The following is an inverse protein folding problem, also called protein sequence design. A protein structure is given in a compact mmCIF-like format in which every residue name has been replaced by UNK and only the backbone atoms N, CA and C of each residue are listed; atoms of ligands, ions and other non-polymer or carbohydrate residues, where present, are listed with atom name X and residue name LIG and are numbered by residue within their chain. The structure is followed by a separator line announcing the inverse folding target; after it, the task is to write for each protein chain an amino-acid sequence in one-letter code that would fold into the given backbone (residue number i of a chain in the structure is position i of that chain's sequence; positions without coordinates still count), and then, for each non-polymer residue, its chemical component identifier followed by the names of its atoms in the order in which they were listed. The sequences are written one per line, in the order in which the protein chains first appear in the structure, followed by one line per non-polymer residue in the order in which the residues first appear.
data_IF_507858963548
#
_entry.id   IF_507858963548
#
_cell.length_a   1.000
_cell.length_b   1.000
_cell.length_c   1.000
_cell.angle_alpha   90.00
_cell.angle_beta   90.00
_cell.angle_gamma   90.00
#
_symmetry.space_group_name_H-M   'P 1'
#
loop_
_entity.id
_entity.type
_entity.pdbx_description
1 polymer ?
#
# COMPACT_ATOMS: atom_id res chain seq x y z
N UNK A 1 -10.89 25.74 32.11
CA UNK A 1 -10.13 24.63 32.28
C UNK A 1 -8.92 24.02 32.07
N UNK A 2 -7.87 23.62 32.91
CA UNK A 2 -6.62 23.55 32.81
C UNK A 2 -6.39 23.11 31.05
N UNK A 3 -5.07 23.31 30.89
CA UNK A 3 -4.50 22.90 29.48
C UNK A 3 -4.42 21.72 29.90
N UNK A 4 -4.30 20.96 30.83
CA UNK A 4 -3.92 19.53 30.99
C UNK A 4 -5.25 18.75 30.58
N UNK A 5 -6.10 19.75 30.77
CA UNK A 5 -7.23 18.22 30.13
C UNK A 5 -7.70 18.09 28.81
N UNK A 6 -6.80 19.03 27.74
CA UNK A 6 -7.15 19.33 26.42
C UNK A 6 -6.46 18.46 25.41
N UNK A 7 -4.86 18.09 26.13
CA UNK A 7 -4.03 16.74 26.00
C UNK A 7 -4.71 15.73 25.78
N UNK A 8 -5.18 15.44 27.32
CA UNK A 8 -5.31 13.92 27.18
C UNK A 8 -6.59 13.91 26.38
N UNK A 9 -7.53 14.92 26.27
CA UNK A 9 -8.86 14.25 25.78
C UNK A 9 -8.38 13.80 23.87
N UNK A 10 -7.20 14.92 23.92
CA UNK A 10 -6.89 14.48 22.10
C UNK A 10 -6.00 12.60 22.45
N UNK A 11 -5.78 12.35 23.48
CA UNK A 11 -5.20 10.75 23.36
C UNK A 11 -6.52 9.52 23.45
N UNK A 12 -7.25 10.11 23.91
CA UNK A 12 -8.84 9.15 23.91
C UNK A 12 -9.34 9.44 22.73
N UNK A 13 -9.52 10.59 22.20
CA UNK A 13 -9.61 10.94 20.69
C UNK A 13 -9.20 10.31 19.79
N UNK A 14 -7.77 9.52 19.89
CA UNK A 14 -7.21 8.76 18.69
C UNK A 14 -7.37 7.41 18.85
N UNK A 15 -8.06 7.12 19.37
CA UNK A 15 -8.30 5.57 19.93
C UNK A 15 -10.09 5.03 19.23
N UNK A 16 -10.56 6.47 19.74
CA UNK A 16 -12.33 6.34 19.16
C UNK A 16 -12.17 6.32 17.69
N UNK A 17 -11.36 7.42 17.09
CA UNK A 17 -10.94 7.47 15.88
C UNK A 17 -10.61 6.39 14.84
N UNK A 18 -9.46 5.76 15.46
CA UNK A 18 -9.07 4.53 15.04
C UNK A 18 -10.25 3.16 14.75
N UNK A 19 -11.03 3.42 16.21
CA UNK A 19 -12.51 2.42 16.07
C UNK A 19 -13.62 2.69 14.43
N UNK A 20 -13.53 4.06 14.65
CA UNK A 20 -14.37 4.67 13.85
C UNK A 20 -14.30 4.09 12.74
N UNK A 21 -12.68 4.33 11.64
CA UNK A 21 -11.83 4.08 10.65
C UNK A 21 -12.26 2.66 10.60
N UNK A 22 -12.19 1.90 11.26
CA UNK A 22 -12.55 0.08 11.05
C UNK A 22 -14.26 0.28 10.93
N UNK A 23 -14.96 0.20 11.50
CA UNK A 23 -16.34 0.43 11.89
C UNK A 23 -17.46 0.95 11.24
N UNK A 24 -16.99 2.32 10.66
CA UNK A 24 -17.97 3.10 10.14
C UNK A 24 -18.86 3.94 10.77
N UNK A 25 -18.85 3.76 12.09
CA UNK A 25 -20.17 4.08 12.92
C UNK A 25 -19.98 5.37 13.88
N UNK A 26 -20.50 6.62 13.15
CA UNK A 26 -19.91 7.72 13.93
C UNK A 26 -20.72 7.77 14.94
N UNK A 27 -21.88 6.79 15.63
CA UNK A 27 -22.61 6.92 16.82
C UNK A 27 -21.91 6.28 17.68
N UNK A 28 -21.24 5.43 17.42
CA UNK A 28 -20.71 4.68 18.54
C UNK A 28 -19.56 4.96 18.62
N UNK A 29 -18.39 5.79 17.91
CA UNK A 29 -17.83 6.69 18.50
C UNK A 29 -17.56 8.04 19.28
N UNK A 30 -18.75 8.56 19.12
CA UNK A 30 -19.48 9.51 19.77
C UNK A 30 -19.68 8.99 21.39
N UNK A 31 -20.11 7.69 21.14
CA UNK A 31 -20.54 6.91 22.67
C UNK A 31 -19.80 6.85 23.29
N UNK A 32 -18.33 6.48 22.66
CA UNK A 32 -17.33 5.99 23.41
C UNK A 32 -16.30 7.45 23.90
N UNK A 33 -16.37 8.22 23.25
CA UNK A 33 -15.89 9.54 23.44
C UNK A 33 -16.39 10.50 24.64
N UNK A 34 -18.29 10.33 25.12
CA UNK A 34 -18.95 10.57 25.92
C UNK A 34 -18.43 9.39 27.51
N UNK A 35 -18.20 8.21 26.47
CA UNK A 35 -17.92 7.48 27.72
C UNK A 35 -16.47 7.76 28.82
N UNK A 36 -15.75 8.04 27.71
CA UNK A 36 -14.48 8.30 28.41
C UNK A 36 -14.19 9.45 29.21
N UNK A 37 -14.44 10.94 27.97
CA UNK A 37 -14.62 12.27 28.86
C UNK A 37 -15.42 11.63 30.49
N UNK A 38 -16.57 10.98 30.75
CA UNK A 38 -17.49 10.74 31.87
C UNK A 38 -16.39 10.40 33.01
N UNK A 39 -15.98 8.91 31.93
CA UNK A 39 -15.01 7.90 33.46
C UNK A 39 -13.79 8.83 33.67
N UNK A 40 -13.43 9.69 33.12
CA UNK A 40 -12.30 10.71 33.45
C UNK A 40 -12.39 11.73 34.02
N UNK A 41 -13.23 12.30 34.44
CA UNK A 41 -13.43 13.48 35.59
C UNK A 41 -13.66 13.10 36.57
N UNK A 42 -14.12 11.96 37.15
CA UNK A 42 -14.25 11.23 38.81
C UNK A 42 -15.53 12.31 39.45
N UNK A 43 -15.47 13.27 40.57
CA UNK A 43 -16.23 13.51 40.99
C UNK A 43 -16.76 15.11 40.96
N UNK A 44 -15.83 15.86 39.43
CA UNK A 44 -16.29 17.30 39.14
C UNK A 44 -17.42 17.13 38.70
N UNK A 45 -18.15 18.45 39.02
CA UNK A 45 -19.88 18.33 38.76
C UNK A 45 -19.71 18.76 37.21
N UNK A 46 -20.12 18.02 36.52
CA UNK A 46 -21.03 18.18 35.09
C UNK A 46 -22.04 17.57 35.24
N UNK A 47 -22.97 17.72 33.99
CA UNK A 47 -23.93 16.53 33.74
C UNK A 47 -23.74 15.20 32.51
N UNK A 48 -24.47 14.52 32.60
CA UNK A 48 -24.06 14.04 31.46
C UNK A 48 -24.48 14.53 30.22
N UNK A 49 -25.72 15.44 29.77
CA UNK A 49 -25.83 16.14 28.81
C UNK A 49 -25.03 17.04 28.67
N UNK A 50 -24.04 17.78 29.34
CA UNK A 50 -22.83 18.63 29.00
C UNK A 50 -21.73 17.57 28.54
N UNK A 51 -21.40 16.22 29.23
CA UNK A 51 -20.55 15.35 28.35
C UNK A 51 -20.41 15.00 27.22
N UNK A 52 -22.26 14.65 26.64
CA UNK A 52 -22.72 14.14 25.63
C UNK A 52 -22.61 16.13 24.41
N UNK A 53 -23.35 16.48 25.03
CA UNK A 53 -23.08 18.03 24.21
C UNK A 53 -21.69 18.64 23.36
N UNK A 54 -20.55 18.19 24.50
CA UNK A 54 -18.93 18.08 24.28
C UNK A 54 -18.22 17.23 23.25
N UNK A 55 -18.91 16.38 23.43
CA UNK A 55 -18.72 15.03 22.83
C UNK A 55 -19.17 15.24 21.35
N UNK A 56 -20.63 16.03 20.80
CA UNK A 56 -21.03 16.12 19.66
C UNK A 56 -20.33 16.89 19.44
N UNK A 57 -20.18 18.20 20.10
CA UNK A 57 -19.15 19.49 19.22
C UNK A 57 -18.22 19.07 18.65
N UNK A 58 -16.89 18.17 19.70
CA UNK A 58 -16.11 17.83 19.32
C UNK A 58 -15.84 16.88 18.04
N UNK A 59 -17.36 15.68 18.09
CA UNK A 59 -17.30 15.02 16.65
C UNK A 59 -17.86 15.63 15.41
N UNK A 60 -18.57 17.14 15.94
CA UNK A 60 -18.68 17.67 14.30
C UNK A 60 -18.07 18.97 14.04
N UNK A 61 -17.19 19.53 14.74
CA UNK A 61 -15.66 20.09 14.13
C UNK A 61 -14.65 18.93 13.81
N UNK A 62 -15.22 17.87 14.08
CA UNK A 62 -13.91 17.00 14.09
C UNK A 62 -13.36 16.75 12.58
N UNK A 63 -14.32 16.10 11.51
CA UNK A 63 -14.05 16.31 9.89
C UNK A 63 -12.79 17.11 9.68
N UNK A 64 -12.90 18.48 9.62
CA UNK A 64 -11.98 19.59 9.39
C UNK A 64 -10.71 19.84 9.42
N UNK A 65 -10.66 19.18 10.92
CA UNK A 65 -9.13 18.99 11.76
C UNK A 65 -8.68 18.00 10.94
N UNK A 66 -9.31 16.96 10.87
CA UNK A 66 -9.27 15.50 10.70
C UNK A 66 -9.07 15.51 8.86
N UNK A 67 -9.70 16.34 8.45
CA UNK A 67 -9.43 16.42 6.39
C UNK A 67 -7.72 16.43 6.42
N UNK A 68 -7.26 16.87 7.22
CA UNK A 68 -6.06 17.54 7.00
C UNK A 68 -4.95 16.32 7.47
N UNK A 69 -5.17 15.86 8.86
CA UNK A 69 -4.25 14.65 9.57
C UNK A 69 -5.02 13.54 8.64
N UNK A 70 -5.94 13.41 7.97
CA UNK A 70 -6.81 12.26 7.33
C UNK A 70 -6.11 12.01 5.82
N UNK A 71 -5.91 12.97 5.31
CA UNK A 71 -4.69 13.18 4.05
C UNK A 71 -3.38 13.04 4.64
N UNK A 72 -2.84 13.20 5.80
CA UNK A 72 -1.54 12.94 6.22
C UNK A 72 -1.64 11.27 6.84
N UNK A 73 -3.03 10.83 6.87
CA UNK A 73 -2.96 9.27 7.49
C UNK A 73 -3.26 8.81 6.26
N UNK A 74 -3.53 8.98 5.27
CA UNK A 74 -3.54 8.65 3.54
C UNK A 74 -2.18 8.12 3.40
N UNK A 75 -1.45 9.21 3.68
CA UNK A 75 -0.17 9.06 3.56
C UNK A 75 0.89 8.12 4.14
N UNK A 76 0.87 8.12 5.28
CA UNK A 76 1.27 7.17 6.65
C UNK A 76 0.85 5.83 6.30
N UNK A 77 -0.61 5.41 5.75
CA UNK A 77 -1.00 3.95 5.10
C UNK A 77 -0.48 3.64 3.99
N UNK A 78 -0.13 4.05 3.31
CA UNK A 78 0.32 3.87 2.02
C UNK A 78 1.53 3.69 2.26
N UNK A 79 2.87 4.51 3.23
CA UNK A 79 4.05 4.59 3.48
C UNK A 79 4.31 3.28 4.17
N UNK A 80 3.68 2.82 5.07
CA UNK A 80 3.28 1.64 5.91
C UNK A 80 3.28 0.57 4.86
N UNK A 81 2.30 0.68 4.30
CA UNK A 81 1.81 -0.84 2.91
C UNK A 81 3.52 -0.56 1.98
N UNK A 82 3.89 0.28 1.32
CA UNK A 82 5.10 0.18 0.75
C UNK A 82 6.24 -0.44 1.40
N UNK A 83 6.26 0.34 2.86
CA UNK A 83 7.12 -0.60 3.75
C UNK A 83 7.23 -1.93 3.87
N UNK A 84 5.95 -2.34 3.92
CA UNK A 84 5.53 -3.85 4.21
C UNK A 84 5.87 -4.68 2.75
N UNK A 85 5.50 -3.81 1.61
CA UNK A 85 6.31 -4.70 0.14
C UNK A 85 7.55 -4.91 0.21
N UNK A 86 8.42 -3.64 0.64
CA UNK A 86 10.07 -3.43 0.58
C UNK A 86 10.79 -4.80 1.15
N UNK A 87 9.64 -4.60 2.60
CA UNK A 87 10.05 -6.45 3.66
C UNK A 87 10.13 -7.59 3.10
N UNK A 88 8.79 -7.55 2.39
CA UNK A 88 8.43 -8.74 1.68
C UNK A 88 9.47 -9.16 0.32
N UNK A 89 9.91 -8.04 -0.44
CA UNK A 89 10.81 -8.32 -1.24
C UNK A 89 11.97 -8.39 -0.61
N UNK A 90 12.96 -8.11 -0.20
CA UNK A 90 13.77 -7.73 0.68
C UNK A 90 14.19 -9.75 1.42
N UNK A 91 12.75 -10.11 2.20
CA UNK A 91 12.94 -11.14 2.49
C UNK A 91 12.67 -12.50 1.53
N UNK A 92 12.02 -12.04 0.55
CA UNK A 92 12.04 -13.26 -1.03
C UNK A 92 13.11 -13.25 -2.17
N UNK A 93 13.99 -12.05 -1.76
CA UNK A 93 15.41 -12.13 -2.81
C UNK A 93 16.91 -11.88 -1.49
N UNK A 94 16.42 -12.49 -0.84
CA UNK A 94 17.97 -12.19 0.33
C UNK A 94 18.21 -10.94 0.30
N UNK A 95 17.46 -9.92 0.10
CA UNK A 95 18.53 -8.73 0.30
C UNK A 95 18.75 -7.98 1.90
N UNK A 96 19.48 -7.11 2.27
CA UNK A 96 19.65 -7.17 3.46
C UNK A 96 19.25 -5.31 3.41
N UNK A 97 19.15 -4.67 2.35
CA UNK A 97 18.88 -3.01 1.69
C UNK A 97 17.60 -2.45 1.60
N UNK A 98 16.83 -1.93 2.27
CA UNK A 98 15.45 -1.19 1.71
C UNK A 98 15.76 -1.02 0.15
N UNK A 99 16.85 -0.15 -0.19
CA UNK A 99 17.22 0.73 -1.25
C UNK A 99 17.21 0.08 -2.51
N UNK A 100 17.60 -1.10 -2.29
CA UNK A 100 18.28 -2.20 -3.52
C UNK A 100 16.95 -3.09 -3.61
N UNK A 101 15.79 -3.47 -2.85
CA UNK A 101 14.56 -4.12 -2.75
C UNK A 101 13.74 -2.81 -3.91
N UNK A 102 14.18 -1.98 -3.09
CA UNK A 102 13.17 -0.56 -3.91
C UNK A 102 13.74 -0.70 -5.64
N UNK A 103 14.86 0.00 -5.65
CA UNK A 103 15.62 -0.62 -6.96
C UNK A 103 15.05 -2.05 -7.93
N UNK A 104 15.17 -2.87 -7.39
CA UNK A 104 14.37 -3.91 -7.76
C UNK A 104 13.10 -4.32 -8.42
N UNK A 105 12.15 -3.58 -7.37
CA UNK A 105 11.18 -3.45 -7.98
C UNK A 105 10.94 -2.17 -8.85
N UNK A 106 11.21 -1.31 -8.94
CA UNK A 106 11.23 -0.08 -9.60
C UNK A 106 11.56 -0.62 -11.66
N UNK A 107 12.74 -1.45 -11.45
CA UNK A 107 13.18 -2.33 -12.66
C UNK A 107 12.21 -2.80 -13.17
N UNK A 108 11.61 -3.68 -12.18
CA UNK A 108 10.41 -4.42 -12.57
C UNK A 108 9.19 -4.00 -13.20
N UNK A 109 8.83 -2.78 -12.22
CA UNK A 109 7.55 -2.64 -12.86
C UNK A 109 7.72 -1.57 -13.78
N UNK A 110 8.67 -0.76 -14.42
CA UNK A 110 9.15 -0.16 -15.83
C UNK A 110 8.87 -1.55 -16.71
N UNK A 111 9.75 -2.32 -16.53
CA UNK A 111 9.88 -3.54 -17.61
C UNK A 111 8.09 -4.03 -17.66
N UNK A 112 7.51 -3.85 -16.74
CA UNK A 112 6.08 -5.10 -16.94
C UNK A 112 4.88 -3.67 -17.43
N UNK A 113 5.29 -1.74 -17.14
CA UNK A 113 4.86 -1.27 -18.04
C UNK A 113 4.90 -0.85 -19.41
N UNK A 114 6.03 -1.38 -19.92
CA UNK A 114 6.15 -1.23 -21.27
C UNK A 114 5.82 -2.57 -21.96
N UNK A 115 5.48 -3.20 -21.50
CA UNK A 115 4.28 -4.06 -22.28
C UNK A 115 2.84 -4.23 -21.59
N UNK A 116 2.60 -3.47 -21.53
CA UNK A 116 1.06 -3.22 -21.17
C UNK A 116 0.22 -2.01 -21.77
N UNK A 117 -0.58 -1.33 -22.87
CA UNK A 117 -1.28 -0.47 -23.14
C UNK A 117 -1.98 0.10 -22.25
N UNK A 118 -2.11 1.89 -22.46
CA UNK A 118 -2.40 2.36 -21.25
C UNK A 118 -3.40 2.16 -20.29
N UNK A 119 -4.61 1.71 -20.64
CA UNK A 119 -5.55 1.42 -20.03
C UNK A 119 -5.20 0.10 -19.05
N UNK A 120 -4.58 -0.80 -19.45
CA UNK A 120 -4.35 -2.04 -18.57
C UNK A 120 -2.72 -1.33 -17.39
N UNK A 121 -1.99 -0.58 -18.31
CA UNK A 121 -1.05 0.17 -17.01
C UNK A 121 -1.99 0.66 -16.09
N UNK A 122 -2.97 1.47 -16.33
CA UNK A 122 -3.89 2.28 -15.32
C UNK A 122 -4.57 1.66 -14.33
N UNK A 123 -5.12 -0.31 -14.47
CA UNK A 123 -5.70 -0.97 -13.93
C UNK A 123 -4.58 -1.46 -13.10
N UNK A 124 -3.57 -2.15 -13.88
CA UNK A 124 -2.40 -2.87 -12.94
C UNK A 124 -1.71 -1.32 -11.87
N UNK A 125 -1.59 -0.12 -12.33
CA UNK A 125 -1.68 0.94 -10.87
C UNK A 125 -2.61 0.93 -10.06
N UNK A 126 -3.63 0.43 -10.38
CA UNK A 126 -5.15 1.24 -9.17
C UNK A 126 -4.16 -0.39 -8.00
N UNK A 127 -3.44 -0.80 -8.52
CA UNK A 127 -3.43 -2.21 -7.62
C UNK A 127 -1.97 -1.81 -6.95
N UNK A 128 -1.15 -0.79 -7.02
CA UNK A 128 0.05 -0.69 -6.34
C UNK A 128 -1.03 -0.05 -4.64
N UNK A 129 0.36 0.21 -4.00
CA UNK A 129 0.00 1.18 -2.89
C UNK A 129 0.53 2.91 -3.91
N UNK A 130 -0.04 4.07 -3.26
CA UNK A 130 0.46 5.22 -3.83
C UNK A 130 1.47 5.23 -4.20
N UNK A 131 2.82 5.66 -3.36
CA UNK A 131 3.69 5.78 -3.11
C UNK A 131 4.39 4.71 -4.12
N UNK A 132 4.15 3.42 -4.55
CA UNK A 132 4.71 2.26 -5.56
C UNK A 132 3.84 3.21 -6.51
N UNK A 133 2.82 3.28 -6.95
CA UNK A 133 1.88 4.19 -8.21
C UNK A 133 2.83 4.95 -8.42
N UNK A 134 3.49 6.19 -7.63
CA UNK A 134 4.27 7.07 -7.93
C UNK A 134 5.93 6.40 -8.87
N UNK A 135 6.32 5.82 -8.07
CA UNK A 135 7.17 4.56 -8.93
C UNK A 135 7.40 4.39 -9.91
N UNK A 136 6.00 3.61 -10.14
CA UNK A 136 5.58 3.04 -11.48
C UNK A 136 5.09 3.66 -12.76
N UNK A 137 4.84 5.31 -12.69
CA UNK A 137 4.52 6.07 -13.64
C UNK A 137 6.26 6.95 -13.77
N UNK A 138 6.83 6.66 -13.05
CA UNK A 138 8.02 7.72 -12.93
C UNK A 138 8.82 7.72 -14.13
N UNK A 139 9.21 8.91 -14.79
CA UNK A 139 9.69 9.07 -16.15
C UNK A 139 9.08 8.17 -17.57
N UNK A 140 7.76 7.75 -17.28
CA UNK A 140 6.99 7.37 -18.27
C UNK A 140 6.26 8.42 -19.74
N UNK A 141 6.58 8.13 -20.26
CA UNK A 141 6.22 9.08 -22.25
C UNK A 141 5.08 7.83 -22.82
N UNK A 142 3.93 7.90 -22.34
CA UNK A 142 2.92 6.91 -23.01
C UNK A 142 3.19 6.46 -24.67
N UNK A 143 3.00 5.62 -25.36
CA UNK A 143 3.56 5.23 -26.35
C UNK A 143 2.20 4.48 -27.02
N UNK A 144 1.70 5.00 -28.30
CA UNK A 144 0.78 4.13 -29.23
C UNK A 144 0.34 2.57 -28.68
N UNK A 145 1.40 1.99 -29.05
CA UNK A 145 2.32 0.78 -29.11
C UNK A 145 3.19 0.25 -28.20
N UNK A 146 2.66 -0.83 -26.83
CA UNK A 146 3.77 -1.80 -25.82
C UNK A 146 4.72 -1.77 -27.05
N UNK A 147 5.85 -1.79 -26.01
CA UNK A 147 7.26 -2.23 -26.42
C UNK A 147 7.00 -3.82 -26.94
N UNK A 148 7.56 -3.94 -27.97
CA UNK A 148 7.35 -5.38 -28.57
C UNK A 148 8.64 -6.24 -27.74
N UNK A 149 8.09 -6.90 -26.77
CA UNK A 149 9.29 -7.62 -26.42
C UNK A 149 8.64 -9.54 -26.33
N UNK A 150 9.14 -9.98 -27.73
CA UNK A 150 8.92 -11.64 -27.90
C UNK A 150 8.99 -13.20 -26.80
N UNK A 151 11.21 -11.99 -27.30
CA UNK A 151 11.49 -13.05 -25.85
C UNK A 151 11.76 -12.61 -24.21
N UNK A 152 11.82 -13.89 -23.21
CA UNK A 152 11.55 -13.46 -21.74
C UNK A 152 13.09 -13.04 -21.81
N UNK A 153 14.26 -13.20 -22.51
CA UNK A 153 15.38 -12.26 -22.55
C UNK A 153 15.18 -10.69 -22.34
N UNK A 154 14.37 -10.34 -23.67
CA UNK A 154 14.89 -9.39 -23.90
C UNK A 154 13.85 -8.44 -22.72
N UNK A 155 12.57 -9.28 -22.00
CA UNK A 155 12.13 -8.62 -20.71
C UNK A 155 13.22 -8.68 -19.26
N UNK A 156 14.10 -9.82 -19.65
CA UNK A 156 15.31 -9.44 -18.07
C UNK A 156 16.05 -8.70 -18.55
N UNK A 157 16.51 -8.03 -19.74
CA UNK A 157 17.44 -7.12 -20.05
C UNK A 157 16.89 -5.63 -20.05
N UNK A 158 15.61 -5.22 -20.09
CA UNK A 158 15.08 -4.21 -19.65
C UNK A 158 14.98 -4.10 -18.05
N UNK A 159 15.08 -5.08 -17.20
CA UNK A 159 15.21 -4.93 -15.93
C UNK A 159 16.66 -4.71 -15.61
N UNK A 160 17.36 -5.49 -16.66
CA UNK A 160 18.86 -5.47 -16.12
C UNK A 160 20.02 -4.18 -16.20
N UNK A 161 19.24 -3.37 -16.85
CA UNK A 161 19.52 -1.89 -17.53
C UNK A 161 19.28 -1.23 -16.37
N UNK A 162 18.37 -1.34 -15.81
CA UNK A 162 18.01 -0.66 -14.15
C UNK A 162 18.69 -1.21 -13.05
N UNK A 163 19.00 -2.21 -13.23
CA UNK A 163 19.61 -2.94 -12.23
C UNK A 163 21.18 -2.78 -11.69
N UNK A 164 21.51 -2.57 -10.65
CA UNK A 164 22.58 -3.09 -9.98
C UNK A 164 23.49 -4.02 -10.60
N UNK A 165 24.24 -4.00 -10.93
CA UNK A 165 25.28 -4.84 -12.02
C UNK A 165 25.96 -6.37 -11.27
N UNK A 166 25.65 -6.17 -9.80
CA UNK A 166 26.39 -7.42 -9.09
C UNK A 166 24.74 -8.33 -8.28
N UNK A 167 23.55 -7.62 -8.87
CA UNK A 167 22.80 -8.30 -8.91
C UNK A 167 22.07 -9.26 -9.99
N UNK A 168 21.37 -10.77 -10.05
CA UNK A 168 21.13 -11.28 -11.13
C UNK A 168 19.30 -11.07 -11.16
N UNK A 169 19.68 -10.48 -12.11
CA UNK A 169 17.99 -10.16 -13.25
C UNK A 169 17.43 -10.99 -13.05
N UNK A 170 17.37 -12.48 -13.54
CA UNK A 170 16.15 -13.54 -13.59
C UNK A 170 15.75 -13.86 -12.64
N UNK A 171 16.62 -13.84 -11.43
CA UNK A 171 16.02 -13.98 -9.59
C UNK A 171 15.26 -12.91 -8.67
N UNK A 172 16.04 -11.98 -9.58
CA UNK A 172 15.33 -10.26 -9.45
C UNK A 172 14.12 -10.21 -9.64
N UNK A 173 13.97 -10.43 -10.88
CA UNK A 173 12.41 -10.56 -11.75
C UNK A 173 11.59 -11.64 -11.44
N UNK A 174 11.88 -12.72 -11.22
CA UNK A 174 11.17 -13.81 -10.77
C UNK A 174 10.60 -13.40 -9.27
N UNK A 175 11.46 -12.89 -8.28
CA UNK A 175 10.77 -12.78 -6.75
C UNK A 175 10.27 -11.44 -6.78
N UNK A 176 10.46 -10.25 -7.83
CA UNK A 176 9.24 -9.47 -7.93
C UNK A 176 7.99 -10.06 -8.20
N UNK A 177 8.02 -10.75 -9.45
CA UNK A 177 6.49 -11.46 -9.75
C UNK A 177 5.70 -12.04 -8.78
N UNK A 178 6.81 -13.16 -8.01
CA UNK A 178 6.14 -13.70 -6.61
C UNK A 178 5.04 -12.78 -5.75
N UNK A 179 5.86 -11.71 -5.36
CA UNK A 179 5.86 -11.23 -4.86
C UNK A 179 4.16 -9.94 -4.95
N UNK A 180 4.28 -9.57 -6.30
CA UNK A 180 2.99 -8.82 -6.97
C UNK A 180 1.95 -9.85 -7.20
N UNK A 181 2.17 -11.13 -7.77
CA UNK A 181 1.24 -12.49 -7.14
C UNK A 181 0.80 -12.49 -6.07
N UNK A 182 1.15 -12.19 -4.81
CA UNK A 182 0.52 -12.47 -3.24
C UNK A 182 -0.21 -11.05 -3.32
N UNK A 183 -0.11 -9.49 -4.01
CA UNK A 183 -0.87 -8.39 -3.14
C UNK A 183 -1.80 -8.34 -4.24
N UNK A 184 -1.56 -8.29 -5.76
CA UNK A 184 -2.54 -7.97 -6.82
C UNK A 184 -3.50 -9.44 -7.02
N UNK A 185 -4.96 -8.63 -7.62
CA UNK A 185 -6.02 -9.79 -7.66
C UNK A 185 -5.58 -10.37 -8.83
N UNK A 186 -6.36 -11.88 -8.65
CA UNK A 186 -6.13 -12.96 -10.01
C UNK A 186 -6.70 -12.35 -11.10
N UNK A 187 -7.18 -10.96 -10.87
CA UNK A 187 -8.19 -10.57 -12.34
C UNK A 187 -7.12 -9.94 -13.29
N UNK A 188 -6.58 -8.17 -12.39
CA UNK A 188 -5.62 -7.94 -12.81
C UNK A 188 -4.27 -8.58 -12.76
N UNK A 189 -3.53 -9.59 -12.13
CA UNK A 189 -2.65 -10.55 -13.09
C UNK A 189 -2.89 -11.32 -14.66
N UNK A 190 -4.17 -11.70 -14.52
CA UNK A 190 -4.60 -12.65 -16.00
C UNK A 190 -4.53 -11.14 -16.85
N UNK A 191 -4.96 -10.15 -16.42
CA UNK A 191 -5.16 -8.43 -17.63
C UNK A 191 -3.59 -8.41 -17.82
N UNK A 192 -2.75 -8.56 -17.14
CA UNK A 192 -1.61 -8.61 -17.59
C UNK A 192 -0.57 -9.52 -18.29
N UNK A 193 -1.22 -10.89 -17.75
CA UNK A 193 -0.81 -11.89 -18.64
C UNK A 193 -1.06 -11.98 -19.94
N UNK A 194 -2.37 -11.88 -20.25
CA UNK A 194 -3.08 -11.73 -21.75
C UNK A 194 -2.48 -10.34 -22.63
N UNK A 195 -1.23 -9.76 -21.97
CA UNK A 195 -0.58 -8.56 -22.65
C UNK A 195 0.90 -9.23 -23.11
N UNK A 196 1.41 -10.44 -22.62
CA UNK A 196 2.30 -10.88 -22.43
C UNK A 196 2.16 -11.85 -23.46
N UNK A 197 3.79 -11.89 -24.30
CA UNK A 197 4.07 -12.55 -25.73
C UNK A 197 3.99 -14.26 -24.90
N UNK A 198 3.69 -15.10 -25.38
CA UNK A 198 3.65 -16.97 -24.97
C UNK A 198 5.13 -17.07 -24.12
N UNK A 199 6.36 -16.42 -24.37
CA UNK A 199 7.87 -16.98 -23.99
C UNK A 199 7.54 -15.81 -22.50
N UNK A 200 7.33 -14.70 -22.37
CA UNK A 200 7.19 -14.11 -21.34
C UNK A 200 6.03 -14.27 -20.42
N UNK A 201 4.57 -14.92 -20.81
CA UNK A 201 4.07 -15.78 -20.08
C UNK A 201 4.49 -17.28 -19.44
N UNK A 202 4.35 -17.44 -20.22
CA UNK A 202 5.79 -19.01 -19.52
C UNK A 202 6.45 -18.37 -18.74
N UNK A 203 7.76 -17.81 -18.17
CA UNK A 203 7.93 -17.10 -17.27
C UNK A 203 7.46 -16.35 -16.11
N UNK A 204 6.55 -15.78 -16.19
CA UNK A 204 5.95 -15.56 -15.26
C UNK A 204 5.28 -16.68 -14.87
N UNK A 205 4.60 -17.20 -14.99
CA UNK A 205 3.72 -18.97 -15.12
C UNK A 205 4.44 -19.67 -13.67
N UNK A 206 5.84 -19.78 -14.29
CA UNK A 206 6.98 -20.49 -13.85
C UNK A 206 7.37 -19.75 -12.73
N UNK A 207 7.80 -18.90 -12.56
CA UNK A 207 7.90 -18.04 -11.52
C UNK A 207 6.93 -17.77 -10.18
N UNK A 208 5.26 -18.18 -10.66
CA UNK A 208 4.40 -17.67 -9.93
C UNK A 208 4.13 -19.44 -9.21
N UNK A 209 4.60 -20.38 -9.96
CA UNK A 209 4.26 -21.42 -9.21
C UNK A 209 5.29 -21.95 -8.23
N UNK A 210 6.55 -21.69 -8.51
CA UNK A 210 7.57 -21.91 -7.22
C UNK A 210 7.29 -21.65 -5.85
N UNK A 211 6.53 -20.61 -5.90
CA UNK A 211 6.23 -19.98 -4.20
C UNK A 211 5.33 -20.89 -4.22
N UNK A 212 4.21 -21.66 -4.40
CA UNK A 212 3.10 -22.42 -4.21
C UNK A 212 3.93 -23.91 -3.64
N UNK A 213 5.29 -23.90 -4.20
CA UNK A 213 5.85 -25.30 -3.32
C UNK A 213 6.80 -25.15 -2.42
N UNK A 214 7.00 -23.96 -1.93
CA UNK A 214 7.93 -23.43 -1.11
C UNK A 214 6.40 -22.95 -0.11
N UNK A 215 5.51 -22.28 -0.34
CA UNK A 215 4.43 -22.30 0.58
C UNK A 215 4.00 -23.88 1.10
N UNK A 216 4.15 -24.75 0.40
CA UNK A 216 3.48 -25.95 1.33
C UNK A 216 4.53 -27.11 1.98
N UNK A 217 5.64 -26.24 2.12
CA UNK A 217 6.72 -26.59 3.10
C UNK A 217 6.81 -26.07 4.12
N UNK A 218 6.34 -24.96 4.46
CA UNK A 218 6.13 -24.55 5.79
C UNK A 218 5.18 -23.95 6.67
#
# INVERSE_FOLDING_TARGET
MSKDTATVAKHFYAEAYADYLRSGNLYEATCKVAYDLYLRRGNTPSSQEADWAEAERITRDWPHTITETSQVHLFDKSLAKTREWLKEIEAELGLTNPNEAYRVLRAVLHAVRERLPVKETAEFAAQLPIMITGVYYSGWIPNDKPARMRHASEFVDRVEAELPKNLDPVRMTQGIIRVLGRHISKGALEDVKRNLSAAIREFWMESLSEDRVEAGKR
#
